data_IF_333908200736
#
_entry.id   IF_333908200736
#
_cell.length_a   1.000
_cell.length_b   1.000
_cell.length_c   1.000
_cell.angle_alpha   90.00
_cell.angle_beta   90.00
_cell.angle_gamma   90.00
#
_symmetry.space_group_name_H-M   'P 1'
#
loop_
_entity.id
_entity.type
_entity.pdbx_description
1 polymer ?
#
# COMPACT_ATOMS: atom_id res chain seq x y z
N UNK A 1 -12.69 28.13 -3.02
CA UNK A 1 -11.49 27.70 -3.59
C UNK A 1 -11.09 26.44 -3.52
N UNK A 2 -12.36 26.01 -4.76
CA UNK A 2 -11.70 24.31 -4.56
C UNK A 2 -11.02 23.73 -5.25
N UNK A 3 -9.59 23.65 -5.15
CA UNK A 3 -9.10 22.65 -5.65
C UNK A 3 -9.39 21.48 -6.29
N UNK A 4 -9.70 21.16 -7.46
CA UNK A 4 -9.81 19.60 -7.22
C UNK A 4 -8.97 18.81 -7.19
N UNK A 5 -8.95 18.06 -5.58
CA UNK A 5 -7.95 17.08 -5.57
C UNK A 5 -8.16 15.96 -6.38
N UNK A 6 -7.42 15.40 -6.85
CA UNK A 6 -6.92 14.25 -7.68
C UNK A 6 -7.47 12.77 -7.11
N UNK A 7 -8.74 12.59 -6.94
CA UNK A 7 -9.07 11.89 -6.61
C UNK A 7 -7.95 10.55 -6.89
N UNK A 8 -7.49 9.88 -5.68
CA UNK A 8 -6.77 8.40 -5.89
C UNK A 8 -7.99 7.55 -6.43
N UNK A 9 -8.13 6.52 -7.41
CA UNK A 9 -8.83 5.67 -7.85
C UNK A 9 -8.82 3.76 -7.14
N UNK A 10 -7.09 3.58 -6.93
CA UNK A 10 -6.87 2.58 -6.54
C UNK A 10 -5.50 3.03 -5.86
N UNK A 11 -5.33 2.02 -4.76
CA UNK A 11 -4.02 2.15 -3.86
C UNK A 11 -3.52 0.60 -3.91
N UNK A 12 -1.61 0.75 -3.77
CA UNK A 12 -1.38 -0.30 -3.50
C UNK A 12 -0.51 -0.28 -2.11
N UNK A 13 -0.23 -1.10 -1.44
CA UNK A 13 0.58 -1.48 -0.02
C UNK A 13 2.00 -2.34 -0.23
N UNK A 14 2.90 -1.66 -0.20
CA UNK A 14 4.33 -2.97 -0.28
C UNK A 14 4.93 -2.86 1.28
N UNK A 15 5.32 -3.95 1.47
CA UNK A 15 6.01 -4.06 2.47
C UNK A 15 7.71 -3.97 2.45
N UNK A 16 8.42 -3.00 3.39
CA UNK A 16 9.55 -2.81 3.19
C UNK A 16 9.95 -4.13 4.35
N UNK A 17 11.30 -4.08 3.80
CA UNK A 17 11.91 -5.24 5.76
C UNK A 17 11.31 -4.22 6.66
N UNK A 18 11.35 -5.35 8.01
CA UNK A 18 10.39 -5.04 8.95
C UNK A 18 9.32 -4.51 8.91
N UNK A 19 8.78 -3.58 10.27
CA UNK A 19 7.75 -3.49 10.22
C UNK A 19 7.10 -1.97 9.16
N UNK A 20 7.73 -1.78 8.40
CA UNK A 20 7.30 -0.39 7.47
C UNK A 20 6.91 -0.81 6.13
N UNK A 21 6.03 0.15 5.75
CA UNK A 21 4.97 -0.17 4.74
C UNK A 21 5.10 0.80 3.86
N UNK A 22 4.46 0.88 2.37
CA UNK A 22 4.42 1.72 1.44
C UNK A 22 3.01 2.01 1.03
N UNK A 23 2.04 2.83 1.64
CA UNK A 23 1.16 2.90 0.44
C UNK A 23 1.38 3.93 -0.97
N UNK A 24 0.64 3.62 -1.62
CA UNK A 24 0.75 4.33 -3.08
C UNK A 24 -0.43 4.52 -3.78
N UNK A 25 -0.94 5.52 -3.65
CA UNK A 25 -2.47 6.44 -4.21
C UNK A 25 -2.27 6.86 -6.07
N UNK A 26 -3.27 5.78 -6.56
CA UNK A 26 -3.09 6.12 -8.38
C UNK A 26 -3.94 6.61 -8.48
N UNK A 27 -4.35 7.48 -9.65
CA UNK A 27 -5.22 8.15 -10.51
C UNK A 27 -5.55 7.32 -11.22
N UNK A 28 -6.78 7.80 -12.08
CA UNK A 28 -7.26 6.95 -13.31
C UNK A 28 -6.74 6.87 -14.33
N UNK A 29 -5.58 7.72 -14.37
CA UNK A 29 -4.57 7.59 -15.71
C UNK A 29 -3.30 6.51 -15.12
N UNK A 30 -3.91 5.98 -14.01
CA UNK A 30 -2.01 4.90 -13.82
C UNK A 30 -1.33 5.44 -12.80
N UNK A 31 -1.55 6.73 -13.31
CA UNK A 31 -0.13 7.58 -12.42
C UNK A 31 -0.04 7.60 -10.73
N UNK A 32 0.95 8.04 -10.29
CA UNK A 32 1.31 7.63 -8.95
C UNK A 32 0.73 9.45 -8.41
N UNK A 33 -0.37 9.41 -8.05
CA UNK A 33 -0.61 10.81 -7.29
C UNK A 33 -0.17 11.17 -5.70
N UNK A 34 -0.12 10.40 -5.40
CA UNK A 34 0.91 10.51 -3.98
C UNK A 34 1.34 9.48 -3.06
N UNK A 35 2.32 8.91 -2.07
CA UNK A 35 2.79 7.84 -1.68
C UNK A 35 2.96 7.82 -0.21
N UNK A 36 2.86 7.17 0.76
CA UNK A 36 3.34 7.40 2.08
C UNK A 36 3.74 6.33 2.77
N UNK A 37 4.49 6.40 3.59
CA UNK A 37 5.45 5.50 4.68
C UNK A 37 4.42 5.40 5.45
N UNK A 38 4.56 4.49 6.08
CA UNK A 38 3.57 3.84 7.49
C UNK A 38 4.06 2.92 8.15
N UNK A 39 4.20 3.38 9.65
CA UNK A 39 4.46 2.27 10.45
C UNK A 39 4.33 0.84 10.45
N UNK A 40 2.68 0.83 9.92
CA UNK A 40 2.07 -1.08 9.88
C UNK A 40 1.34 -0.74 8.99
N UNK A 41 0.60 -2.27 8.32
CA UNK A 41 -0.29 -2.28 7.17
C UNK A 41 -1.47 -1.41 7.34
N UNK A 42 -2.11 -1.30 8.82
CA UNK A 42 -3.28 -0.87 9.46
C UNK A 42 -3.28 0.49 8.86
N UNK A 43 -2.54 1.63 8.91
CA UNK A 43 -1.76 2.72 9.25
C UNK A 43 -1.77 3.31 7.02
N UNK A 44 -1.00 1.97 6.43
CA UNK A 44 -1.04 1.95 5.14
C UNK A 44 -2.65 1.88 4.67
N UNK A 45 -3.40 1.35 4.77
CA UNK A 45 -5.19 1.06 4.70
C UNK A 45 -5.98 2.47 5.03
N UNK A 46 -5.67 2.47 6.14
CA UNK A 46 -6.71 3.37 6.36
C UNK A 46 -5.99 5.21 5.77
N UNK A 47 -5.07 5.10 5.78
CA UNK A 47 -4.18 6.43 4.63
C UNK A 47 -4.79 6.04 3.24
N UNK A 48 -4.88 5.41 2.71
CA UNK A 48 -5.06 4.79 0.87
C UNK A 48 -7.11 5.24 0.78
N UNK A 49 -7.64 4.95 2.05
CA UNK A 49 -8.96 4.77 2.10
C UNK A 49 -9.26 6.59 2.33
N UNK A 50 -8.42 7.22 3.47
CA UNK A 50 -8.12 8.60 3.16
C UNK A 50 -8.31 9.27 2.28
N UNK A 51 -7.47 8.27 0.93
CA UNK A 51 -7.15 9.28 -0.19
C UNK A 51 -8.43 8.65 -1.01
N UNK A 52 -9.30 8.55 -1.25
CA UNK A 52 -10.08 7.84 -1.46
C UNK A 52 -9.64 6.66 -2.33
N UNK A 53 -8.96 5.97 -2.45
CA UNK A 53 -8.58 4.95 -3.28
C UNK A 53 -8.84 3.29 -2.43
N UNK A 54 -9.47 2.87 -3.23
CA UNK A 54 -9.79 1.65 -2.53
C UNK A 54 -8.48 0.74 -3.23
N UNK A 55 -8.18 0.00 -1.21
CA UNK A 55 -6.54 -0.30 -1.11
C UNK A 55 -6.57 -1.95 -2.01
N UNK A 56 -5.75 -2.27 -2.60
CA UNK A 56 -5.75 -3.57 -3.33
C UNK A 56 -4.13 -3.65 -1.93
N UNK A 57 -4.51 -4.82 -1.21
CA UNK A 57 -3.28 -5.33 -0.43
C UNK A 57 -2.53 -6.36 -1.54
N UNK A 58 -1.69 -6.12 -1.80
CA UNK A 58 -0.48 -7.04 -1.78
C UNK A 58 0.15 -8.10 -1.02
N UNK A 59 -0.39 -9.36 -0.50
CA UNK A 59 0.15 -9.95 0.58
C UNK A 59 1.22 -9.95 -0.36
N UNK A 60 3.03 -9.86 0.39
CA UNK A 60 4.40 -10.84 -0.17
C UNK A 60 3.83 -12.48 -0.47
N UNK A 61 4.50 -13.15 -1.41
CA UNK A 61 3.88 -14.33 -1.78
C UNK A 61 4.62 -15.21 -0.61
N UNK A 62 3.69 -16.49 -0.02
CA UNK A 62 3.90 -17.15 1.18
C UNK A 62 5.32 -18.22 0.76
N UNK A 63 6.49 -17.72 -0.44
CA UNK A 63 7.55 -18.29 -0.91
C UNK A 63 8.73 -18.16 0.12
N UNK A 64 8.80 -16.62 1.04
CA UNK A 64 9.84 -16.87 2.07
C UNK A 64 9.47 -17.83 3.59
N UNK A 65 8.54 -18.22 3.61
CA UNK A 65 7.75 -18.39 4.63
C UNK A 65 8.57 -20.57 4.40
N UNK A 66 8.24 -20.87 3.03
CA UNK A 66 8.24 -22.28 2.54
C UNK A 66 10.00 -22.07 2.68
N UNK A 67 10.68 -21.07 2.34
CA UNK A 67 12.70 -21.06 2.51
C UNK A 67 12.63 -21.65 4.15
N UNK A 68 12.26 -20.77 4.98
CA UNK A 68 12.90 -21.06 6.46
C UNK A 68 11.86 -22.34 7.45
N UNK A 69 11.60 -23.52 6.85
CA UNK A 69 10.31 -24.28 7.88
C UNK A 69 11.08 -25.46 7.14
N UNK A 70 12.25 -26.16 7.45
CA UNK A 70 12.93 -27.53 6.41
C UNK A 70 13.85 -27.61 7.47
N UNK A 71 14.12 -27.52 8.61
CA UNK A 71 15.68 -27.66 9.51
C UNK A 71 15.01 -28.19 11.09
N UNK A 72 14.06 -29.14 11.12
CA UNK A 72 13.27 -29.55 12.43
C UNK A 72 14.06 -30.62 12.27
#
# INVERSE_FOLDING_TARGET
MFGIKKRAQTGAIWSLEGDLYIARAYGADGNLVEQKQCPCLRQARDWLTDQGADPIDFHPSGAYFEMCGHDQ
#
